data_IF_924673160854
#
_entry.id   IF_924673160854
#
_cell.length_a   1.000
_cell.length_b   1.000
_cell.length_c   1.000
_cell.angle_alpha   90.00
_cell.angle_beta   90.00
_cell.angle_gamma   90.00
#
_symmetry.space_group_name_H-M   'P 1'
#
loop_
_entity.id
_entity.type
_entity.pdbx_description
1 polymer ?
#
# COMPACT_ATOMS: atom_id res chain seq x y z
N UNK A 1 -5.12 4.95 15.33
CA UNK A 1 -4.40 4.06 14.45
C UNK A 1 -5.04 2.40 14.59
N UNK A 2 -5.83 1.98 15.29
CA UNK A 2 -6.40 0.55 15.47
C UNK A 2 -7.27 0.71 14.35
N UNK A 3 -7.93 1.54 14.08
CA UNK A 3 -9.36 2.03 13.44
C UNK A 3 -8.40 2.10 11.70
N UNK A 4 -7.75 2.58 11.78
CA UNK A 4 -6.55 2.86 10.13
C UNK A 4 -6.11 1.66 10.29
N UNK A 5 -5.17 0.76 10.68
CA UNK A 5 -4.61 -0.40 10.55
C UNK A 5 -5.79 -1.27 10.31
N UNK A 6 -7.16 -1.58 10.57
CA UNK A 6 -8.25 -2.60 10.51
C UNK A 6 -8.28 -2.14 9.26
N UNK A 7 -8.82 -0.79 8.84
CA UNK A 7 -9.40 -0.56 7.61
C UNK A 7 -8.77 -0.52 6.54
N UNK A 8 -7.36 -0.65 6.95
CA UNK A 8 -6.24 -0.62 5.49
C UNK A 8 -6.04 -2.20 5.47
N UNK A 9 -6.23 -2.92 6.40
CA UNK A 9 -5.78 -4.09 6.08
C UNK A 9 -7.01 -5.33 5.21
N UNK A 10 -8.21 -4.92 6.35
CA UNK A 10 -9.79 -5.19 5.58
C UNK A 10 -9.83 -4.63 3.79
N UNK A 11 -9.25 -3.33 3.99
CA UNK A 11 -9.17 -2.71 2.57
C UNK A 11 -8.54 -3.17 1.20
N UNK A 12 -6.71 -3.60 2.14
CA UNK A 12 -6.18 -4.44 1.42
C UNK A 12 -6.33 -6.11 1.07
N UNK A 13 -7.34 -6.61 2.01
CA UNK A 13 -7.76 -7.86 1.81
C UNK A 13 -8.95 -8.02 0.62
N UNK A 14 -9.70 -6.82 0.25
CA UNK A 14 -10.82 -6.75 -0.53
C UNK A 14 -9.95 -6.78 -1.54
N UNK A 15 -9.29 -5.61 -1.60
CA UNK A 15 -8.44 -5.72 -3.27
C UNK A 15 -7.59 -6.65 -3.85
N UNK A 16 -6.59 -7.85 -2.81
CA UNK A 16 -6.28 -8.53 -2.93
C UNK A 16 -7.31 -10.03 -3.83
N UNK A 17 -8.77 -9.49 -3.39
CA UNK A 17 -9.80 -10.57 -3.73
C UNK A 17 -10.49 -10.10 -5.42
N UNK A 18 -10.14 -8.91 -5.87
CA UNK A 18 -10.47 -8.84 -7.13
C UNK A 18 -9.67 -9.83 -8.08
N UNK A 19 -10.83 -10.06 -9.12
CA UNK A 19 -11.03 -10.83 -10.66
C UNK A 19 -10.67 -10.29 -11.79
N UNK A 20 -10.61 -10.45 -12.85
CA UNK A 20 -10.57 -9.80 -14.17
C UNK A 20 -12.07 -9.70 -14.10
N UNK A 21 -12.90 -9.64 -13.83
CA UNK A 21 -14.66 -10.18 -13.96
C UNK A 21 -14.75 -8.89 -13.15
N UNK A 22 -14.44 -8.59 -11.93
CA UNK A 22 -14.81 -7.41 -11.33
C UNK A 22 -15.54 -6.39 -11.50
N UNK A 23 -16.44 -6.12 -11.33
CA UNK A 23 -16.97 -4.55 -11.97
C UNK A 23 -16.24 -3.31 -11.35
N UNK A 24 -16.31 -2.41 -12.02
CA UNK A 24 -15.62 -1.20 -11.25
C UNK A 24 -16.02 -0.39 -10.20
N UNK A 25 -17.03 -0.82 -10.00
CA UNK A 25 -17.59 -0.26 -8.74
C UNK A 25 -17.03 -1.12 -7.30
N UNK A 26 -16.98 -2.08 -7.87
CA UNK A 26 -16.02 -2.69 -6.67
C UNK A 26 -14.42 -2.30 -6.15
N UNK A 27 -13.70 -2.28 -7.93
CA UNK A 27 -12.27 -1.59 -7.41
C UNK A 27 -12.14 -0.21 -6.87
N UNK A 28 -13.10 1.21 -7.36
CA UNK A 28 -12.88 2.06 -7.01
C UNK A 28 -13.70 1.55 -5.31
N UNK A 29 -14.68 0.91 -4.70
CA UNK A 29 -14.84 1.12 -4.03
C UNK A 29 -13.82 0.97 -2.71
N UNK A 30 -13.28 -0.37 -3.43
CA UNK A 30 -11.99 -1.07 -2.36
C UNK A 30 -10.90 0.07 -2.03
N UNK A 31 -10.63 0.75 -3.16
CA UNK A 31 -9.38 1.66 -3.11
C UNK A 31 -9.81 3.42 -2.17
N UNK A 32 -10.83 3.33 -2.53
CA UNK A 32 -11.64 3.94 -1.73
C UNK A 32 -11.11 3.99 -0.19
N UNK A 33 -11.63 3.11 0.10
CA UNK A 33 -11.69 2.45 1.51
C UNK A 33 -10.50 2.60 1.93
N UNK A 34 -9.39 2.01 1.46
CA UNK A 34 -7.74 1.84 1.84
C UNK A 34 -7.23 3.04 1.95
N UNK A 35 -7.95 4.42 0.89
CA UNK A 35 -7.56 5.88 0.98
C UNK A 35 -7.42 6.24 2.35
N UNK A 36 -9.05 6.01 2.23
CA UNK A 36 -9.63 6.60 3.66
C UNK A 36 -8.95 6.15 4.75
N UNK A 37 -8.63 4.84 5.27
CA UNK A 37 -8.64 4.30 6.19
C UNK A 37 -6.87 4.53 6.20
N UNK A 38 -5.70 4.87 5.52
CA UNK A 38 -4.75 5.09 5.62
C UNK A 38 -4.27 6.52 5.44
N UNK A 39 -5.29 7.68 5.40
CA UNK A 39 -5.38 9.29 5.25
C UNK A 39 -5.66 9.35 6.53
N UNK A 40 -6.35 8.41 7.28
CA UNK A 40 -6.91 8.60 8.60
C UNK A 40 -5.62 8.25 9.49
N UNK A 41 -4.63 7.17 9.02
CA UNK A 41 -3.93 6.79 9.79
C UNK A 41 -2.74 7.87 9.90
N UNK A 42 -2.48 8.30 8.77
CA UNK A 42 -0.92 8.49 8.11
C UNK A 42 -0.53 9.81 9.24
N UNK A 43 -1.45 10.94 9.75
CA UNK A 43 -0.59 11.74 10.30
C UNK A 43 -0.62 11.25 11.96
N UNK A 44 -1.48 10.16 12.58
CA UNK A 44 -1.32 10.11 13.81
C UNK A 44 0.01 9.35 14.51
N UNK A 45 0.87 8.86 14.03
CA UNK A 45 2.11 8.67 14.75
C UNK A 45 3.24 9.72 14.91
N UNK A 46 2.55 10.99 13.58
CA UNK A 46 3.64 12.48 14.31
C UNK A 46 3.38 13.21 15.22
N UNK A 47 1.28 13.03 15.60
CA UNK A 47 1.06 13.53 16.48
C UNK A 47 1.12 13.05 17.94
N UNK A 48 1.00 11.83 17.79
CA UNK A 48 1.37 10.74 19.21
C UNK A 48 2.75 11.72 19.82
N UNK A 49 3.86 11.12 18.67
CA UNK A 49 4.80 11.70 19.04
C UNK A 49 5.32 13.31 19.49
N UNK A 50 4.82 14.07 18.75
CA UNK A 50 4.36 15.59 19.88
C UNK A 50 3.99 15.43 21.15
N UNK A 51 2.66 14.93 20.89
CA UNK A 51 2.26 14.78 22.64
C UNK A 51 3.04 14.69 23.58
N UNK A 52 4.27 13.76 23.15
CA UNK A 52 4.66 13.27 24.80
C UNK A 52 5.93 13.89 24.60
N UNK A 53 6.86 14.80 23.58
CA UNK A 53 8.31 15.49 24.04
C UNK A 53 7.83 17.13 24.38
N UNK A 54 8.88 17.55 25.05
CA UNK A 54 9.12 19.14 25.50
C UNK A 54 8.92 19.58 23.98
N UNK A 55 8.56 21.33 24.35
CA UNK A 55 8.78 21.87 22.58
C UNK A 55 9.91 22.31 22.59
N UNK A 56 10.92 22.06 22.88
CA UNK A 56 12.76 22.25 22.69
C UNK A 56 12.93 20.89 21.45
N UNK A 57 12.40 19.97 21.61
CA UNK A 57 12.59 18.89 21.47
C UNK A 57 11.45 18.53 19.91
N UNK A 58 10.23 19.18 19.54
CA UNK A 58 9.21 19.24 18.81
C UNK A 58 10.18 18.93 17.16
N UNK A 59 10.69 19.98 16.83
CA UNK A 59 11.57 19.77 15.53
C UNK A 59 12.31 18.51 15.12
N UNK A 60 12.85 18.26 16.14
CA UNK A 60 13.62 16.81 16.02
C UNK A 60 13.30 15.51 16.10
N UNK A 61 12.19 15.25 17.11
CA UNK A 61 11.13 14.14 16.66
C UNK A 61 10.23 13.82 15.44
N UNK A 62 9.91 15.10 15.32
CA UNK A 62 8.95 15.24 13.91
C UNK A 62 9.85 14.77 12.70
N UNK A 63 10.71 15.56 12.55
CA UNK A 63 11.97 14.77 11.44
C UNK A 63 12.32 13.86 11.88
N UNK A 64 12.77 13.18 12.86
CA UNK A 64 12.68 11.76 12.75
C UNK A 64 11.50 10.81 12.54
N UNK A 65 10.49 11.17 12.65
CA UNK A 65 9.31 10.37 12.50
C UNK A 65 8.80 10.21 10.71
N UNK A 66 9.35 11.31 10.49
CA UNK A 66 8.88 11.55 8.83
C UNK A 66 10.36 11.31 7.99
N UNK A 67 11.07 10.80 8.68
CA UNK A 67 12.78 10.29 8.01
C UNK A 67 12.65 9.02 7.86
N UNK A 68 11.88 8.57 9.33
CA UNK A 68 11.54 6.88 9.48
C UNK A 68 10.61 6.52 8.47
N UNK A 69 9.11 7.16 8.46
CA UNK A 69 8.29 6.96 7.06
C UNK A 69 8.49 7.43 6.14
N UNK A 70 9.42 7.76 5.59
CA UNK A 70 10.06 7.91 4.30
C UNK A 70 11.14 7.11 3.73
N UNK A 71 11.81 6.46 4.86
CA UNK A 71 12.76 5.31 4.54
C UNK A 71 11.74 3.64 4.70
N UNK A 72 11.28 3.95 5.61
CA UNK A 72 10.32 2.55 5.43
C UNK A 72 9.54 2.36 4.73
N UNK A 73 8.98 3.85 3.59
CA UNK A 73 7.97 3.27 2.39
C UNK A 73 8.96 3.04 1.41
N UNK A 74 10.29 3.95 1.23
CA UNK A 74 11.08 3.97 -0.14
C UNK A 74 11.24 1.97 0.18
N UNK A 75 11.49 1.54 1.10
CA UNK A 75 12.31 -0.14 1.36
C UNK A 75 11.03 -0.90 0.69
N UNK A 76 9.78 -0.52 1.71
CA UNK A 76 8.92 -1.04 1.30
C UNK A 76 8.20 -1.34 -0.24
N UNK A 77 8.06 -0.41 -0.55
CA UNK A 77 7.80 0.38 -2.54
C UNK A 77 9.01 -1.08 -2.87
N UNK A 78 10.14 -0.94 -3.13
CA UNK A 78 11.09 -1.42 -3.47
C UNK A 78 10.73 -3.08 -3.27
N UNK A 79 10.65 -3.39 -2.29
CA UNK A 79 10.28 -4.55 -1.98
C UNK A 79 9.17 -5.39 -3.04
N UNK A 80 8.47 -4.40 -2.87
CA UNK A 80 6.72 -4.57 -3.02
C UNK A 80 7.16 -4.66 -5.09
N UNK A 81 7.82 -4.23 -5.55
CA UNK A 81 8.08 -4.08 -6.65
C UNK A 81 9.03 -5.10 -7.29
N UNK A 82 9.90 -5.45 -6.62
CA UNK A 82 10.91 -6.19 -7.68
C UNK A 82 9.57 -8.15 -6.34
N UNK A 83 9.09 -8.14 -5.83
CA UNK A 83 7.78 -9.45 -5.69
C UNK A 83 7.14 -9.37 -6.93
N UNK A 84 6.55 -8.01 -7.06
CA UNK A 84 5.54 -8.08 -8.34
C UNK A 84 6.06 -7.97 -9.90
N UNK A 85 7.61 -7.99 -10.11
CA UNK A 85 8.03 -8.41 -11.46
C UNK A 85 8.68 -9.91 -11.61
N UNK A 86 9.17 -10.02 -10.36
CA UNK A 86 9.29 -11.62 -9.86
C UNK A 86 7.92 -12.59 -10.43
N UNK A 87 6.97 -12.46 -9.83
CA UNK A 87 5.59 -12.89 -10.22
C UNK A 87 5.10 -13.03 -11.32
N UNK A 88 5.36 -11.92 -12.24
CA UNK A 88 5.14 -11.46 -13.67
C UNK A 88 6.15 -12.49 -14.49
N UNK A 89 7.51 -12.40 -13.91
CA UNK A 89 8.59 -13.14 -14.87
C UNK A 89 7.74 -14.87 -14.73
N UNK A 90 7.58 -15.40 -13.69
CA UNK A 90 7.23 -16.90 -12.89
C UNK A 90 5.56 -17.05 -14.16
N UNK A 91 4.85 -16.54 -14.24
CA UNK A 91 3.51 -16.57 -14.94
C UNK A 91 3.70 -16.57 -15.90
N UNK A 92 3.52 -15.42 -16.47
CA UNK A 92 3.40 -15.26 -17.93
C UNK A 92 4.18 -15.95 -19.17
N UNK A 93 4.64 -17.07 -18.86
CA UNK A 93 5.36 -17.96 -19.47
C UNK A 93 4.69 -19.17 -19.92
N UNK A 94 3.65 -19.37 -18.78
CA UNK A 94 2.66 -20.05 -18.60
C UNK A 94 1.15 -19.48 -19.06
N UNK A 95 0.99 -18.16 -18.72
CA UNK A 95 -0.47 -17.67 -19.78
C UNK A 95 0.13 -16.73 -21.22
N UNK A 96 1.00 -16.47 -21.23
CA UNK A 96 1.45 -16.07 -22.74
C UNK A 96 2.65 -16.44 -23.16
N UNK A 97 2.96 -17.64 -23.61
CA UNK A 97 4.15 -18.05 -24.01
C UNK A 97 4.49 -17.53 -25.15
N UNK A 98 4.34 -16.96 -26.19
CA UNK A 98 4.39 -15.88 -26.92
C UNK A 98 5.46 -15.01 -26.60
N UNK A 99 5.07 -14.13 -25.58
CA UNK A 99 5.63 -12.77 -25.18
C UNK A 99 6.28 -12.94 -24.11
N UNK A 100 7.58 -12.33 -24.44
CA UNK A 100 8.82 -12.17 -23.64
C UNK A 100 8.31 -11.49 -22.24
N UNK A 101 8.71 -11.85 -21.34
CA UNK A 101 8.55 -11.03 -19.64
C UNK A 101 8.88 -9.74 -19.24
N UNK A 102 10.24 -9.69 -20.30
CA UNK A 102 10.77 -8.22 -20.27
C UNK A 102 10.18 -7.12 -20.85
N UNK A 103 9.53 -7.63 -21.79
CA UNK A 103 8.73 -6.45 -22.71
C UNK A 103 7.57 -5.49 -21.99
N UNK A 104 6.62 -6.81 -21.26
CA UNK A 104 5.41 -6.58 -20.79
C UNK A 104 6.17 -5.14 -19.39
N UNK A 105 7.08 -5.63 -18.90
CA UNK A 105 7.65 -5.07 -17.89
C UNK A 105 8.68 -3.56 -18.21
N UNK A 106 8.81 -3.62 -19.36
CA UNK A 106 8.75 -2.58 -19.88
C UNK A 106 8.31 -1.20 -20.98
N UNK A 107 6.98 -2.07 -21.11
CA UNK A 107 5.88 -1.57 -21.65
C UNK A 107 4.99 -0.70 -20.87
N UNK A 108 4.64 -0.91 -19.40
CA UNK A 108 3.55 -0.41 -18.56
C UNK A 108 2.50 -0.91 -19.19
N UNK A 109 1.37 -0.97 -18.03
CA UNK A 109 0.05 -1.35 -18.00
C UNK A 109 -0.94 -0.32 -19.24
N UNK A 110 -0.83 0.92 -19.54
CA UNK A 110 -1.42 1.70 -20.18
C UNK A 110 -1.50 1.30 -21.82
N UNK A 111 0.46 0.99 -21.80
CA UNK A 111 0.72 0.88 -23.47
C UNK A 111 0.16 -0.39 -23.92
N UNK A 112 0.26 -1.32 -22.72
CA UNK A 112 -0.04 -3.29 -23.43
C UNK A 112 -0.69 -3.30 -23.96
N UNK A 113 -2.24 -2.83 -24.00
CA UNK A 113 -3.46 -2.79 -25.04
C UNK A 113 -3.42 -2.40 -26.76
N UNK A 114 -2.25 -1.52 -26.92
CA UNK A 114 -1.54 -0.63 -27.69
C UNK A 114 -0.05 -1.32 -28.37
N UNK A 115 0.48 -2.21 -27.67
CA UNK A 115 1.87 -3.28 -28.27
C UNK A 115 1.48 -4.30 -28.51
N UNK A 116 0.36 -5.27 -27.71
CA UNK A 116 -0.51 -6.54 -27.53
C UNK A 116 -1.20 -6.60 -28.47
N UNK A 117 -1.98 -5.53 -28.41
CA UNK A 117 -3.55 -5.84 -29.01
C UNK A 117 -4.71 -5.79 -28.31
N UNK A 118 -5.86 -5.22 -28.49
CA UNK A 118 -6.84 -4.58 -27.60
C UNK A 118 -7.96 -6.13 -27.43
N UNK A 119 -7.81 -7.42 -27.73
CA UNK A 119 -8.67 -8.56 -27.73
C UNK A 119 -7.83 -10.02 -28.11
N UNK A 120 -8.07 -10.63 -27.20
CA UNK A 120 -7.10 -12.38 -27.64
C UNK A 120 -6.72 -12.63 -26.62
N UNK A 121 -6.76 -14.25 -26.66
CA UNK A 121 -5.68 -15.28 -25.58
C UNK A 121 -4.51 -14.41 -25.11
N UNK A 122 -3.83 -13.69 -25.70
CA UNK A 122 -2.44 -13.57 -25.39
C UNK A 122 -2.67 -12.00 -24.57
N UNK A 123 -3.63 -11.03 -24.76
CA UNK A 123 -4.05 -9.88 -23.86
C UNK A 123 -4.15 -10.34 -22.42
N UNK A 124 -5.49 -11.22 -22.78
CA UNK A 124 -5.93 -11.61 -21.41
C UNK A 124 -4.81 -12.95 -20.47
N UNK A 125 -4.10 -13.56 -21.24
CA UNK A 125 -2.80 -14.09 -20.18
C UNK A 125 -2.01 -13.12 -20.15
N UNK A 126 -1.76 -11.75 -20.32
CA UNK A 126 -0.32 -10.78 -19.90
C UNK A 126 -1.71 -9.96 -18.99
N UNK A 127 -2.70 -9.83 -19.13
CA UNK A 127 -3.51 -8.91 -17.48
C UNK A 127 -3.79 -10.01 -16.30
N UNK A 128 -3.71 -11.71 -16.70
CA UNK A 128 -4.32 -12.32 -15.58
C UNK A 128 -2.67 -12.65 -14.85
N UNK A 129 -1.16 -12.35 -15.59
CA UNK A 129 -0.41 -12.14 -15.07
C UNK A 129 0.20 -11.09 -14.26
N UNK A 130 -0.28 -10.27 -14.97
CA UNK A 130 0.04 -8.46 -14.35
C UNK A 130 -1.38 -8.63 -13.04
N UNK A 131 -2.44 -9.18 -12.98
CA UNK A 131 -3.52 -9.01 -11.73
C UNK A 131 -2.87 -10.08 -10.71
N UNK A 132 -2.23 -11.50 -11.07
CA UNK A 132 -1.18 -12.09 -9.91
C UNK A 132 -0.04 -11.32 -9.46
N UNK A 133 0.64 -10.38 -10.39
CA UNK A 133 1.68 -10.20 -9.44
C UNK A 133 1.20 -8.86 -8.61
N UNK A 134 0.24 -8.14 -8.78
CA UNK A 134 -0.82 -7.57 -7.89
C UNK A 134 -1.22 -7.44 -7.00
N UNK A 135 -1.74 -8.90 -6.99
CA UNK A 135 -2.41 -9.87 -5.72
C UNK A 135 -0.57 -10.30 -4.41
N UNK A 136 0.27 -10.24 -5.23
CA UNK A 136 1.69 -10.74 -4.35
C UNK A 136 1.64 -9.18 -3.31
N UNK A 137 1.66 -7.95 -4.24
CA UNK A 137 2.07 -6.53 -4.00
C UNK A 137 0.74 -6.10 -2.97
N UNK A 138 -0.44 -7.03 -2.65
CA UNK A 138 -1.40 -6.44 -1.93
C UNK A 138 -1.30 -7.65 -0.87
N UNK A 139 -0.76 -8.46 -1.49
CA UNK A 139 -0.42 -9.63 0.18
C UNK A 139 0.37 -9.35 1.00
N UNK A 140 1.76 -8.37 0.94
CA UNK A 140 3.01 -7.38 1.32
C UNK A 140 2.12 -6.03 2.13
N UNK A 141 1.02 -5.81 1.48
CA UNK A 141 0.41 -4.26 1.72
C UNK A 141 -0.44 -5.16 3.15
N UNK A 142 -0.97 -6.09 3.42
CA UNK A 142 -2.03 -7.05 4.05
C UNK A 142 -0.97 -7.19 5.42
N UNK A 143 0.04 -7.31 5.07
CA UNK A 143 0.66 -7.92 6.00
C UNK A 143 1.65 -6.89 7.05
N UNK A 144 1.67 -5.84 6.09
CA UNK A 144 2.30 -4.62 6.81
C UNK A 144 1.63 -4.06 7.67
N UNK A 145 0.09 -3.74 6.88
CA UNK A 145 -1.00 -3.56 7.76
C UNK A 145 -1.51 -4.09 8.79
N UNK A 146 -1.26 -5.47 8.91
CA UNK A 146 -1.42 -6.06 10.26
C UNK A 146 -0.60 -6.00 11.28
N UNK A 147 0.50 -6.47 10.56
CA UNK A 147 1.56 -5.67 11.92
C UNK A 147 1.64 -4.87 12.37
N UNK A 148 1.12 -3.57 11.31
CA UNK A 148 0.71 -2.26 12.43
C UNK A 148 -0.27 -2.42 13.48
N UNK A 149 -1.34 -3.08 12.45
CA UNK A 149 -2.48 -3.07 13.64
C UNK A 149 -2.38 -3.79 14.97
N UNK A 150 -1.64 -4.93 15.00
CA UNK A 150 -1.31 -5.52 16.63
C UNK A 150 -0.52 -4.87 17.10
N UNK A 151 0.99 -4.22 16.57
CA UNK A 151 1.45 -3.11 17.24
C UNK A 151 0.84 -1.89 17.89
N UNK A 152 0.10 -1.46 17.01
CA UNK A 152 -0.85 -0.25 17.91
C UNK A 152 -2.21 -0.81 18.82
N UNK A 153 -2.63 -2.67 19.11
CA UNK A 153 -2.86 -3.04 19.84
C UNK A 153 -2.37 -2.83 21.47
N UNK A 154 -1.07 -3.11 21.21
CA UNK A 154 -0.02 -3.83 22.03
C UNK A 154 0.39 -2.58 22.79
N UNK A 155 0.15 -0.94 21.94
CA UNK A 155 0.55 0.31 22.69
C UNK A 155 -0.14 0.76 23.68
N UNK A 156 0.81 1.49 24.66
CA UNK A 156 -0.13 2.42 26.09
C UNK A 156 -0.94 3.32 25.29
N UNK A 157 -1.91 2.91 25.89
CA UNK A 157 -3.45 3.65 25.70
C UNK A 157 -3.35 5.21 26.68
N UNK A 158 -2.41 6.67 25.60
CA UNK A 158 -2.61 7.78 26.36
C UNK A 158 -3.43 8.30 25.95
N UNK A 159 -3.66 9.14 26.83
CA UNK A 159 -4.75 10.27 26.71
C UNK A 159 -4.46 11.72 26.49
N UNK A 160 -4.06 12.38 25.05
CA UNK A 160 -4.20 13.45 24.73
C UNK A 160 -4.95 14.43 24.60
N UNK A 161 -5.82 14.68 25.31
CA UNK A 161 -7.13 15.77 25.68
C UNK A 161 -6.25 16.49 26.50
N UNK A 162 -5.74 17.54 26.47
CA UNK A 162 -4.94 18.83 27.02
C UNK A 162 -3.70 18.72 26.87
N UNK A 163 -2.66 18.04 26.65
CA UNK A 163 -1.49 17.76 26.03
C UNK A 163 -1.05 18.80 24.25
N UNK A 164 -2.65 18.72 23.85
CA UNK A 164 -2.23 20.19 22.65
C UNK A 164 -2.65 21.00 22.54
N UNK A 165 -3.15 21.64 23.63
CA UNK A 165 -3.54 22.96 23.66
C UNK A 165 -2.04 23.97 24.22
N UNK A 166 -1.13 23.67 24.76
CA UNK A 166 0.20 24.10 25.44
C UNK A 166 1.23 24.51 24.02
N UNK A 167 0.83 23.92 23.09
CA UNK A 167 1.59 24.35 21.86
C UNK A 167 1.54 25.53 21.11
N UNK A 168 -0.04 26.00 21.10
CA UNK A 168 -0.44 27.00 20.31
C UNK A 168 -0.53 28.44 20.88
N UNK A 169 -0.38 28.61 22.34
CA UNK A 169 -0.26 29.74 23.07
C UNK A 169 0.98 30.63 23.05
N UNK A 170 2.24 30.50 22.47
CA UNK A 170 3.43 31.31 22.41
C UNK A 170 3.84 32.02 21.29
#
# INVERSE_FOLDING_TARGET
>A
MIVSGLGATIGCGLLYSLSLHSSSGEWIGYQALVGLAVGLGFQIPVISAQAVVEPSDLSSVTAMVLFLQTIGGAFFISIAEVAFANRILNVLPHDAPEVAPAAVLSVGVTELRNVFGKTGPTIEGIVAAYLSGLKVTYAIAIACAGLAFFISLASKWRNLRGKVQMGGAA
#
